data_IF_069851790549
#
_entry.id   IF_069851790549
#
_cell.length_a   1.000
_cell.length_b   1.000
_cell.length_c   1.000
_cell.angle_alpha   90.00
_cell.angle_beta   90.00
_cell.angle_gamma   90.00
#
_symmetry.space_group_name_H-M   'P 1'
#
loop_
_entity.id
_entity.type
_entity.pdbx_description
1 polymer ?
#
# COMPACT_ATOMS: atom_id res chain seq x y z
N UNK A 1 -1.53 14.96 8.28
CA UNK A 1 0.11 14.89 8.00
C UNK A 1 0.29 14.36 6.55
N UNK A 2 0.34 14.33 5.64
CA UNK A 2 0.15 14.33 4.33
C UNK A 2 1.79 13.81 3.79
N UNK A 3 2.78 13.71 4.63
CA UNK A 3 4.63 14.38 4.46
C UNK A 3 4.76 12.33 4.63
N UNK A 4 3.90 10.95 4.80
CA UNK A 4 4.74 9.92 4.90
C UNK A 4 4.11 8.94 4.55
N UNK A 5 4.17 7.43 4.27
CA UNK A 5 3.68 6.67 4.04
C UNK A 5 2.26 6.73 4.83
N UNK A 6 1.27 6.25 4.51
CA UNK A 6 -0.26 5.09 5.23
C UNK A 6 0.34 4.70 6.42
N UNK A 7 0.17 5.04 7.37
CA UNK A 7 0.09 4.05 8.59
C UNK A 7 -0.13 2.75 8.32
N UNK A 8 -0.99 2.00 7.82
CA UNK A 8 -0.87 0.51 7.44
C UNK A 8 0.10 0.04 6.66
N UNK A 9 0.59 0.86 5.94
CA UNK A 9 1.93 0.39 4.84
C UNK A 9 3.08 0.27 6.30
N UNK A 10 3.19 1.22 7.00
CA UNK A 10 4.20 1.32 8.06
C UNK A 10 4.29 0.37 9.10
N UNK A 11 3.20 -0.40 9.38
CA UNK A 11 2.74 -1.55 9.98
C UNK A 11 3.50 -2.87 9.71
N UNK A 12 2.75 -2.95 8.46
CA UNK A 12 2.26 -4.09 7.87
C UNK A 12 3.84 -4.28 7.15
N UNK A 13 4.34 -3.47 6.27
CA UNK A 13 5.78 -3.48 5.48
C UNK A 13 6.89 -3.75 6.71
N UNK A 14 6.80 -2.81 7.90
CA UNK A 14 7.92 -2.69 9.01
C UNK A 14 9.21 -2.25 8.14
N UNK A 15 10.22 -2.46 8.85
CA UNK A 15 11.45 -2.38 8.69
C UNK A 15 11.86 -2.43 6.65
N UNK A 16 11.56 -3.05 6.13
CA UNK A 16 11.32 -3.21 4.89
C UNK A 16 10.99 -2.07 3.74
N UNK A 17 10.86 -0.69 4.79
CA UNK A 17 9.80 0.58 4.33
C UNK A 17 10.79 1.32 4.39
N UNK A 18 11.72 1.85 3.44
CA UNK A 18 12.23 3.18 3.92
C UNK A 18 11.84 4.33 4.21
N UNK A 19 12.33 4.98 5.41
CA UNK A 19 12.03 6.30 5.69
C UNK A 19 12.56 7.59 5.14
N UNK A 20 11.81 8.78 4.79
CA UNK A 20 12.18 9.68 4.60
C UNK A 20 12.86 10.25 5.48
N UNK A 21 14.11 11.36 4.86
CA UNK A 21 14.47 12.24 6.24
C UNK A 21 13.50 13.29 6.04
N UNK A 22 13.50 14.41 6.81
CA UNK A 22 13.03 15.49 6.80
C UNK A 22 13.05 16.44 5.71
N UNK A 23 14.38 16.58 5.38
CA UNK A 23 14.84 17.46 3.92
C UNK A 23 13.93 17.06 2.77
N UNK A 24 13.72 15.52 2.37
CA UNK A 24 12.87 14.19 1.43
C UNK A 24 11.71 14.22 1.43
N UNK A 25 11.31 14.48 2.38
CA UNK A 25 9.85 14.86 2.91
C UNK A 25 9.30 16.21 2.71
N UNK A 26 9.68 16.87 3.17
CA UNK A 26 9.73 18.57 2.35
C UNK A 26 9.40 18.32 1.09
N UNK A 27 10.68 18.27 0.34
CA UNK A 27 10.69 18.05 -1.06
C UNK A 27 9.69 17.13 -1.90
N UNK A 28 9.01 15.99 -1.55
CA UNK A 28 8.03 15.49 -2.27
C UNK A 28 6.74 15.96 -2.26
N UNK A 29 6.78 16.94 -0.74
CA UNK A 29 5.53 17.33 -0.42
C UNK A 29 5.07 18.70 -1.60
N UNK A 30 3.62 18.56 -2.38
CA UNK A 30 3.32 19.36 -2.98
C UNK A 30 4.31 19.45 -4.33
N UNK A 31 5.28 18.33 -4.50
CA UNK A 31 5.70 18.32 -5.94
C UNK A 31 4.95 17.70 -6.88
N UNK A 32 3.74 18.33 -7.50
CA UNK A 32 2.60 17.80 -8.48
C UNK A 32 1.72 19.02 -8.89
N UNK A 33 1.87 19.06 -9.82
CA UNK A 33 0.90 20.30 -10.56
C UNK A 33 -0.51 19.30 -10.97
N UNK A 34 -0.55 18.34 -11.42
CA UNK A 34 -1.55 17.30 -11.70
C UNK A 34 -1.53 15.77 -11.25
N UNK A 35 -2.61 15.10 -11.33
CA UNK A 35 -2.59 13.41 -11.28
C UNK A 35 -3.23 13.24 -12.36
N UNK A 36 -2.91 12.22 -13.02
CA UNK A 36 -2.96 11.50 -14.28
C UNK A 36 -3.37 10.22 -13.19
N UNK A 37 -4.74 9.42 -13.47
CA UNK A 37 -5.23 8.42 -12.61
C UNK A 37 -5.39 7.46 -14.47
N UNK A 38 -4.95 6.16 -14.29
CA UNK A 38 -4.89 5.23 -15.27
C UNK A 38 -5.75 4.21 -14.15
N UNK A 39 -6.96 3.62 -15.27
CA UNK A 39 -7.72 2.79 -14.27
C UNK A 39 -8.08 1.68 -15.44
N UNK A 40 -7.87 0.70 -15.20
CA UNK A 40 -8.13 -0.75 -16.44
C UNK A 40 -9.63 -1.34 -15.68
N UNK A 41 -9.60 -2.12 -14.56
CA UNK A 41 -10.51 -2.55 -13.83
C UNK A 41 -10.48 -2.71 -12.45
N UNK A 42 -11.42 -3.24 -11.92
CA UNK A 42 -11.59 -3.34 -10.17
C UNK A 42 -11.91 -4.66 -9.88
N UNK A 43 -11.62 -5.34 -8.40
CA UNK A 43 -11.20 -6.00 -7.87
C UNK A 43 -12.43 -6.04 -6.65
N UNK A 44 -12.48 -7.12 -5.90
CA UNK A 44 -13.20 -7.87 -5.07
C UNK A 44 -12.05 -8.02 -3.79
N UNK A 45 -12.38 -7.44 -3.04
CA UNK A 45 -11.29 -7.73 -1.74
C UNK A 45 -11.59 -8.15 -0.53
N UNK A 46 -11.48 -8.71 0.56
CA UNK A 46 -11.47 -9.46 1.61
C UNK A 46 -10.18 -9.20 2.50
N UNK A 47 -10.37 -8.83 3.88
CA UNK A 47 -8.95 -9.29 5.09
C UNK A 47 -8.75 -10.45 5.20
N UNK A 48 -7.43 -10.61 4.82
CA UNK A 48 -6.98 -11.85 5.39
C UNK A 48 -5.65 -11.63 6.41
N UNK A 49 -5.63 -12.39 7.74
CA UNK A 49 -4.59 -12.26 8.66
C UNK A 49 -3.32 -11.98 8.06
N UNK A 50 -2.45 -11.18 8.64
CA UNK A 50 -1.23 -10.26 8.40
C UNK A 50 -0.32 -11.88 8.72
N UNK A 51 0.57 -12.25 7.48
CA UNK A 51 1.44 -13.35 7.77
C UNK A 51 2.53 -13.31 8.51
N UNK A 52 2.89 -14.52 9.09
CA UNK A 52 4.29 -14.38 9.45
C UNK A 52 5.47 -14.75 9.28
N UNK A 53 7.04 -14.44 9.67
CA UNK A 53 7.68 -14.87 8.49
C UNK A 53 8.41 -13.96 7.61
N UNK A 54 9.04 -14.63 6.29
CA UNK A 54 9.26 -14.08 4.92
C UNK A 54 8.24 -13.30 4.29
N UNK A 55 7.87 -12.30 4.40
CA UNK A 55 6.98 -11.31 3.56
C UNK A 55 7.84 -10.58 2.04
N UNK A 56 6.82 -10.64 1.20
CA UNK A 56 6.88 -9.96 -0.02
C UNK A 56 6.08 -8.69 -0.26
N UNK A 57 6.20 -7.75 -1.29
CA UNK A 57 4.55 -6.94 -1.61
C UNK A 57 3.37 -7.53 -1.16
N UNK A 58 3.46 -8.73 -1.55
CA UNK A 58 1.91 -9.08 -2.07
C UNK A 58 1.53 -9.57 -0.48
N UNK A 59 2.10 -10.44 0.29
CA UNK A 59 1.67 -10.57 1.24
C UNK A 59 1.76 -9.38 2.57
N UNK A 60 1.95 -8.33 2.28
CA UNK A 60 2.11 -7.10 3.26
C UNK A 60 0.61 -6.91 2.79
N UNK A 61 0.30 -6.63 1.78
CA UNK A 61 -1.18 -6.21 1.65
C UNK A 61 -2.28 -6.64 2.59
N UNK A 62 -2.28 -8.11 2.87
CA UNK A 62 -2.71 -8.64 4.09
C UNK A 62 -4.24 -8.92 3.42
N UNK A 63 -4.41 -9.00 2.31
CA UNK A 63 -5.78 -8.83 1.55
C UNK A 63 -6.02 -10.29 0.81
N UNK A 64 -7.13 -11.13 0.42
CA UNK A 64 -7.13 -11.90 -0.91
C UNK A 64 -7.78 -11.16 -1.82
N UNK A 65 -7.13 -11.18 -2.89
CA UNK A 65 -8.13 -10.44 -4.37
C UNK A 65 -8.78 -11.89 -5.38
N UNK A 66 -9.62 -10.95 -5.79
CA UNK A 66 -10.86 -11.45 -6.57
C UNK A 66 -11.52 -10.53 -7.85
N UNK A 67 -11.04 -11.80 -9.15
CA UNK A 67 -12.10 -11.38 -10.39
C UNK A 67 -13.56 -11.00 -10.50
N UNK A 68 -14.22 -11.91 -9.69
CA UNK A 68 -15.50 -11.89 -9.52
C UNK A 68 -16.09 -12.14 -7.81
N UNK A 69 -17.16 -10.99 -7.79
CA UNK A 69 -18.15 -11.23 -6.39
C UNK A 69 -18.39 -13.20 -5.72
N UNK A 70 -18.35 -14.04 -6.79
CA UNK A 70 -19.08 -15.29 -6.50
C UNK A 70 -17.52 -16.04 -6.49
N UNK A 71 -16.47 -15.74 -6.88
CA UNK A 71 -15.19 -16.24 -6.79
C UNK A 71 -14.65 -16.74 -5.69
N UNK A 72 -14.50 -17.87 -4.92
CA UNK A 72 -13.74 -18.39 -3.47
C UNK A 72 -12.82 -17.16 -2.92
N UNK A 73 -12.87 -16.70 -1.91
CA UNK A 73 -11.34 -16.12 -0.98
C UNK A 73 -10.24 -16.74 -1.26
#
# INVERSE_FOLDING_TARGET
MFEDYPEVMKKNVGSRLPSFSKVQSELIKGSLDFIGINHYYSLYVNDRPLETGVRDYNTDMSVDSRGSRTDPP
#
